data_IF_783364322471
#
_entry.id   IF_783364322471
#
_cell.length_a   1.000
_cell.length_b   1.000
_cell.length_c   1.000
_cell.angle_alpha   90.00
_cell.angle_beta   90.00
_cell.angle_gamma   90.00
#
_symmetry.space_group_name_H-M   'P 1'
#
loop_
_entity.id
_entity.type
_entity.pdbx_description
1 polymer ?
#
# COMPACT_ATOMS: atom_id res chain seq x y z
N UNK A 1 15.75 -16.38 5.88
CA UNK A 1 14.91 -15.95 4.63
C UNK A 1 13.33 -15.70 5.52
N UNK A 2 12.85 -16.36 5.91
CA UNK A 2 11.63 -15.86 7.09
C UNK A 2 12.10 -14.74 7.80
N UNK A 3 13.23 -14.18 8.05
CA UNK A 3 12.82 -13.31 9.25
C UNK A 3 13.11 -11.50 8.23
N UNK A 4 13.21 -11.94 7.25
CA UNK A 4 13.00 -10.14 6.23
C UNK A 4 11.44 -10.03 5.72
N UNK A 5 11.21 -11.66 5.48
CA UNK A 5 9.43 -11.55 4.85
C UNK A 5 8.29 -10.99 6.25
N UNK A 6 9.31 -11.61 7.56
CA UNK A 6 8.44 -11.43 8.64
C UNK A 6 8.42 -9.76 9.45
N UNK A 7 10.04 -9.22 8.99
CA UNK A 7 9.78 -7.72 9.57
C UNK A 7 9.19 -7.04 8.17
N UNK A 8 9.29 -7.42 7.27
CA UNK A 8 8.67 -6.48 5.95
C UNK A 8 6.58 -7.20 6.68
N UNK A 9 6.39 -7.84 6.20
CA UNK A 9 4.98 -7.89 7.28
C UNK A 9 4.29 -6.95 8.26
N UNK A 10 5.19 -7.00 9.46
CA UNK A 10 5.18 -6.64 10.40
C UNK A 10 5.13 -5.02 10.40
N UNK A 11 6.28 -4.64 9.27
CA UNK A 11 6.54 -3.29 9.19
C UNK A 11 5.19 -2.93 8.27
N UNK A 12 4.78 -3.23 7.06
CA UNK A 12 3.27 -2.90 6.20
C UNK A 12 2.56 -3.03 6.97
N UNK A 13 2.09 -3.63 8.26
CA UNK A 13 1.06 -3.54 9.35
C UNK A 13 1.27 -2.55 10.25
N UNK A 14 2.62 -1.86 10.49
CA UNK A 14 2.65 -1.14 11.33
C UNK A 14 2.59 0.53 10.76
N UNK A 15 3.05 0.45 9.68
CA UNK A 15 2.22 1.04 8.53
C UNK A 15 1.15 1.82 8.23
N UNK A 16 0.01 0.39 8.28
CA UNK A 16 -1.37 0.31 8.31
C UNK A 16 -2.36 1.08 9.54
N UNK A 17 -1.48 0.86 10.29
CA UNK A 17 -2.10 1.05 11.67
C UNK A 17 -1.67 1.98 12.64
N UNK A 18 -0.76 2.03 12.08
CA UNK A 18 -0.20 3.84 12.65
C UNK A 18 -0.75 5.15 12.39
N UNK A 19 -1.31 5.46 11.73
CA UNK A 19 -1.96 6.39 11.15
C UNK A 19 -3.45 6.98 12.17
N UNK A 20 -4.12 5.41 12.41
CA UNK A 20 -5.15 4.98 13.41
C UNK A 20 -4.41 5.67 15.02
N UNK A 21 -3.77 4.57 15.18
CA UNK A 21 -2.99 4.99 16.67
C UNK A 21 -3.28 6.76 17.00
N UNK A 22 -2.17 7.65 16.01
CA UNK A 22 -2.34 8.42 16.19
C UNK A 22 -3.94 9.86 15.87
N UNK A 23 -4.46 9.09 14.90
CA UNK A 23 -5.66 10.20 15.46
C UNK A 23 -6.63 9.91 16.36
N UNK A 24 -6.02 8.52 17.37
CA UNK A 24 -6.65 7.97 18.08
C UNK A 24 -6.10 9.23 19.20
N UNK A 25 -5.20 9.20 19.29
CA UNK A 25 -3.87 10.04 20.22
C UNK A 25 -4.73 11.29 19.64
N UNK A 26 -5.23 12.07 19.00
CA UNK A 26 -5.11 13.66 18.28
C UNK A 26 -6.82 13.27 19.44
N UNK A 27 -7.28 13.02 19.09
CA UNK A 27 -9.14 12.85 19.82
C UNK A 27 -9.30 12.76 21.08
N UNK A 28 -7.79 12.02 21.93
CA UNK A 28 -8.00 11.55 23.54
C UNK A 28 -7.27 13.59 23.40
N UNK A 29 -6.29 13.69 22.93
CA UNK A 29 -5.55 15.08 23.37
C UNK A 29 -6.79 16.60 22.99
N UNK A 30 -7.45 16.23 22.22
CA UNK A 30 -8.61 16.99 21.95
C UNK A 30 -9.24 17.20 23.05
N UNK A 31 -10.03 15.96 23.53
CA UNK A 31 -11.10 16.07 24.12
C UNK A 31 -10.48 16.36 25.85
N UNK A 32 -9.17 16.84 25.35
CA UNK A 32 -8.22 17.14 26.90
C UNK A 32 -8.58 18.70 27.08
N UNK A 33 -8.41 19.37 25.74
CA UNK A 33 -8.33 20.69 25.64
C UNK A 33 -6.70 20.80 25.63
N UNK A 34 -6.15 20.31 24.82
CA UNK A 34 -4.44 20.48 24.93
C UNK A 34 -3.64 20.87 23.95
N UNK A 35 -3.24 21.81 24.20
CA UNK A 35 -2.66 22.64 22.84
C UNK A 35 -1.67 21.71 21.81
N UNK A 36 -1.72 20.13 22.59
CA UNK A 36 -0.27 19.91 21.10
C UNK A 36 -1.16 18.88 20.15
N UNK A 37 -2.66 19.22 20.30
CA UNK A 37 -3.73 18.15 19.66
C UNK A 37 -3.24 18.82 17.98
N UNK A 38 -3.33 20.34 17.81
CA UNK A 38 -2.74 20.12 16.38
C UNK A 38 -1.45 19.86 16.00
N UNK A 39 -0.81 19.63 16.44
CA UNK A 39 0.37 19.16 16.02
C UNK A 39 0.67 17.88 15.88
N UNK A 40 -0.39 16.95 16.87
CA UNK A 40 -0.70 15.39 16.59
C UNK A 40 -1.17 15.65 15.45
N UNK A 41 -2.69 16.25 15.13
CA UNK A 41 -3.09 16.02 13.72
C UNK A 41 -1.94 16.63 12.78
N UNK A 42 -1.47 17.45 12.59
CA UNK A 42 -0.27 17.19 11.45
C UNK A 42 0.37 16.44 11.48
N UNK A 43 0.78 15.28 12.38
CA UNK A 43 1.71 13.77 12.48
C UNK A 43 0.97 13.34 11.76
N UNK A 44 -0.46 12.93 12.12
CA UNK A 44 -1.63 11.88 11.73
C UNK A 44 -1.58 12.25 9.89
N UNK A 45 -1.77 13.61 9.39
CA UNK A 45 -1.48 14.30 8.32
C UNK A 45 -0.24 13.33 7.46
N UNK A 46 0.84 13.37 8.19
CA UNK A 46 2.18 12.99 7.43
C UNK A 46 2.23 11.39 7.39
N UNK A 47 1.90 10.89 8.44
CA UNK A 47 1.72 9.29 8.34
C UNK A 47 0.49 8.73 7.76
N UNK A 48 -0.03 9.53 7.27
CA UNK A 48 -1.46 9.33 6.12
C UNK A 48 -0.57 9.22 5.06
N UNK A 49 -0.21 10.22 4.91
CA UNK A 49 0.66 10.33 3.34
C UNK A 49 1.97 9.55 3.21
N UNK A 50 2.09 9.08 4.21
CA UNK A 50 3.61 7.28 4.34
C UNK A 50 2.80 6.76 3.81
N UNK A 51 1.60 6.37 4.73
CA UNK A 51 0.97 5.22 4.19
C UNK A 51 0.16 4.83 2.75
N UNK A 52 0.07 6.32 2.35
CA UNK A 52 -0.76 6.24 0.89
C UNK A 52 0.32 5.78 -0.32
N UNK A 53 1.86 6.89 -0.12
CA UNK A 53 3.50 6.54 -0.47
C UNK A 53 3.58 4.90 -0.24
N UNK A 54 3.80 4.04 0.16
CA UNK A 54 3.94 2.84 0.98
C UNK A 54 3.27 1.87 0.14
N UNK A 55 1.68 2.46 0.23
CA UNK A 55 0.49 1.39 -0.27
C UNK A 55 1.20 1.46 -2.13
N UNK A 56 0.99 2.58 -2.58
CA UNK A 56 1.17 2.42 -3.60
C UNK A 56 2.24 2.05 -4.29
N UNK A 57 2.91 1.88 -3.61
CA UNK A 57 4.23 1.46 -4.02
C UNK A 57 4.35 -0.03 -4.05
N UNK A 58 3.45 -0.21 -2.89
CA UNK A 58 3.58 -1.91 -2.80
C UNK A 58 2.03 -2.59 -4.19
N UNK A 59 1.21 -1.55 -4.32
CA UNK A 59 0.21 -2.11 -5.48
C UNK A 59 0.79 -1.84 -6.74
N UNK A 60 1.94 -0.99 -7.13
CA UNK A 60 2.90 -0.84 -8.20
C UNK A 60 3.87 -1.88 -8.83
N UNK A 61 4.43 -2.38 -7.82
CA UNK A 61 5.67 -3.30 -7.68
C UNK A 61 4.82 -4.60 -7.48
N UNK A 62 3.91 -5.13 -6.83
CA UNK A 62 2.82 -6.16 -6.52
C UNK A 62 2.30 -6.59 -7.91
N UNK A 63 1.88 -5.49 -8.94
CA UNK A 63 1.32 -5.71 -9.92
C UNK A 63 1.88 -6.05 -10.69
N UNK A 64 3.07 -5.35 -11.26
CA UNK A 64 4.43 -5.46 -12.21
C UNK A 64 4.27 -7.25 -12.13
N UNK A 65 4.84 -7.74 -10.48
CA UNK A 65 5.18 -8.95 -10.22
C UNK A 65 3.49 -9.84 -10.68
N UNK A 66 2.73 -9.67 -10.38
CA UNK A 66 1.36 -10.56 -11.13
C UNK A 66 1.40 -10.14 -12.80
N UNK A 67 1.55 -9.00 -13.59
CA UNK A 67 2.15 -9.13 -14.93
C UNK A 67 2.98 -10.23 -15.34
N UNK A 68 3.98 -10.01 -15.00
CA UNK A 68 5.15 -10.88 -14.85
C UNK A 68 4.73 -12.64 -14.86
N UNK A 69 4.35 -12.83 -13.42
CA UNK A 69 3.94 -13.60 -13.60
C UNK A 69 2.79 -14.72 -14.05
N UNK A 70 1.60 -13.68 -14.36
CA UNK A 70 0.40 -13.94 -15.45
C UNK A 70 0.44 -14.27 -16.82
N UNK A 71 1.74 -13.46 -17.34
CA UNK A 71 2.55 -13.84 -19.22
C UNK A 71 3.20 -15.01 -18.70
N UNK A 72 4.01 -15.52 -18.29
CA UNK A 72 4.41 -16.35 -17.86
C UNK A 72 3.71 -17.63 -17.77
N UNK A 73 2.75 -18.26 -16.89
CA UNK A 73 1.72 -19.03 -16.85
C UNK A 73 1.11 -19.08 -18.37
N UNK A 74 0.51 -17.63 -19.19
CA UNK A 74 -0.53 -17.87 -20.61
C UNK A 74 0.85 -18.26 -21.03
N UNK A 75 1.66 -18.70 -21.72
CA UNK A 75 2.95 -18.55 -22.05
C UNK A 75 3.42 -20.13 -22.53
N UNK A 76 3.95 -20.74 -20.94
CA UNK A 76 4.45 -21.73 -20.99
C UNK A 76 3.67 -22.89 -20.29
N UNK A 77 2.32 -22.55 -19.50
CA UNK A 77 1.43 -23.72 -18.95
C UNK A 77 0.57 -23.98 -19.90
N UNK A 78 0.65 -25.71 -20.11
CA UNK A 78 -0.63 -25.65 -21.71
C UNK A 78 -2.01 -25.97 -20.80
N UNK A 79 -1.83 -26.10 -19.44
CA UNK A 79 -3.48 -26.49 -18.63
C UNK A 79 -4.82 -25.21 -19.28
N UNK A 80 -5.70 -25.40 -19.52
CA UNK A 80 -6.31 -24.45 -19.87
C UNK A 80 -6.51 -23.50 -18.47
N UNK A 81 -6.80 -24.47 -17.57
CA UNK A 81 -7.29 -23.74 -16.39
C UNK A 81 -6.23 -22.80 -16.06
N UNK A 82 -5.14 -23.00 -16.30
CA UNK A 82 -3.74 -22.49 -15.74
C UNK A 82 -3.64 -20.92 -16.31
N UNK A 83 -3.83 -21.13 -17.70
CA UNK A 83 -4.05 -20.02 -18.87
C UNK A 83 -5.08 -18.74 -18.65
N UNK A 84 -6.20 -19.40 -18.19
CA UNK A 84 -7.28 -18.56 -17.27
C UNK A 84 -6.93 -17.75 -16.23
N UNK A 85 -6.30 -18.64 -15.29
CA UNK A 85 -5.86 -18.12 -14.07
C UNK A 85 -4.14 -16.87 -14.30
N UNK A 86 -4.13 -17.15 -15.29
CA UNK A 86 -2.89 -16.30 -15.43
C UNK A 86 -3.33 -14.99 -16.37
N UNK A 87 -4.23 -15.02 -17.06
CA UNK A 87 -5.02 -14.08 -17.70
C UNK A 87 -5.49 -13.35 -16.66
N UNK A 88 -5.99 -13.37 -15.34
CA UNK A 88 -6.79 -12.95 -14.63
C UNK A 88 -5.92 -12.63 -13.75
N UNK A 89 -5.19 -12.64 -13.54
CA UNK A 89 -3.45 -12.37 -12.84
C UNK A 89 -3.01 -11.29 -13.22
N UNK A 90 -2.88 -11.25 -14.68
CA UNK A 90 -2.35 -10.21 -15.82
C UNK A 90 -3.52 -8.92 -15.55
N UNK A 91 -4.46 -9.33 -15.86
CA UNK A 91 -5.70 -7.99 -15.68
C UNK A 91 -6.08 -7.67 -13.98
N UNK A 92 -5.79 -8.56 -12.73
CA UNK A 92 -5.25 -7.65 -11.74
C UNK A 92 -4.31 -6.98 -11.17
N UNK A 93 -2.94 -7.45 -11.98
CA UNK A 93 -1.46 -6.72 -12.14
C UNK A 93 -1.78 -5.28 -12.40
N UNK A 94 -2.35 -5.63 -13.96
CA UNK A 94 -2.64 -3.82 -14.52
C UNK A 94 -3.45 -3.45 -13.69
N UNK A 95 -4.61 -3.70 -12.63
CA UNK A 95 -5.62 -2.83 -12.36
C UNK A 95 -5.01 -2.48 -11.06
N UNK A 96 -4.06 -2.91 -10.41
CA UNK A 96 -3.21 -2.74 -9.16
C UNK A 96 -1.91 -1.75 -9.78
N UNK A 97 -1.09 -1.94 -10.58
CA UNK A 97 -0.32 -1.27 -10.95
C UNK A 97 -0.66 0.04 -11.49
N UNK A 98 -2.08 0.53 -12.15
CA UNK A 98 -2.59 1.56 -12.16
C UNK A 98 -3.11 2.20 -10.99
N UNK A 99 -3.96 1.71 -10.28
CA UNK A 99 -4.30 2.40 -8.78
C UNK A 99 -2.76 3.06 -8.15
N UNK A 100 -1.61 2.06 -7.91
CA UNK A 100 -0.57 2.59 -7.75
C UNK A 100 0.30 3.27 -8.20
N UNK A 101 0.44 3.60 -9.50
CA UNK A 101 0.35 4.66 -10.12
C UNK A 101 -0.17 5.86 -10.11
N UNK A 102 -1.80 6.06 -10.12
CA UNK A 102 -2.49 7.17 -9.84
C UNK A 102 -2.37 7.88 -8.38
N UNK A 103 -2.21 6.80 -7.22
CA UNK A 103 -2.49 6.94 -6.04
C UNK A 103 -0.79 8.05 -5.71
N UNK A 104 0.52 7.41 -6.32
CA UNK A 104 1.68 7.64 -6.43
C UNK A 104 1.51 9.35 -6.59
N UNK A 105 1.49 9.21 -8.04
CA UNK A 105 1.29 10.56 -9.00
C UNK A 105 0.50 11.62 -7.57
N UNK A 106 -0.37 11.38 -7.23
CA UNK A 106 -1.14 12.53 -5.86
C UNK A 106 -0.69 12.35 -4.78
N UNK A 107 0.23 11.85 -4.14
CA UNK A 107 0.79 12.10 -3.10
C UNK A 107 2.01 12.28 -3.52
N UNK A 108 2.69 12.41 -4.90
CA UNK A 108 3.79 13.66 -5.01
C UNK A 108 3.14 14.96 -4.66
N UNK A 109 2.01 15.44 -5.36
CA UNK A 109 1.64 16.84 -5.34
C UNK A 109 1.60 17.13 -3.70
N UNK A 110 1.38 16.12 -2.79
CA UNK A 110 0.40 16.30 -1.44
C UNK A 110 1.68 16.67 -1.06
N UNK A 111 3.30 16.14 -1.18
CA UNK A 111 4.66 16.20 -0.77
C UNK A 111 5.61 17.27 -1.32
N UNK A 112 4.80 18.00 -2.40
CA UNK A 112 5.76 18.83 -3.06
C UNK A 112 4.91 19.86 -3.07
#
# INVERSE_FOLDING_TARGET
>A
MSELVDFGVWFLVAIAVAPLLILLAYVIADSLRLKVAERILVAAERVTILQWLVGSLVNLVGGLALIGVGLWVVIHVPAVAAKIGGALALLLGLWRAWIGACVLRETRKAVL
#
